data_IF_019926826294
#
_entry.id   IF_019926826294
#
_cell.length_a   1.000
_cell.length_b   1.000
_cell.length_c   1.000
_cell.angle_alpha   90.00
_cell.angle_beta   90.00
_cell.angle_gamma   90.00
#
_symmetry.space_group_name_H-M   'P 1'
#
loop_
_entity.id
_entity.type
_entity.pdbx_description
1 polymer ?
#
# COMPACT_ATOMS: atom_id res chain seq x y z
N UNK A 1 -4.81 -15.69 10.38
CA UNK A 1 -5.53 -16.61 8.99
C UNK A 1 -4.76 -17.77 8.64
N UNK A 2 -5.73 -18.80 8.05
CA UNK A 2 -5.79 -19.83 7.53
C UNK A 2 -4.70 -19.36 6.04
N UNK A 3 -4.56 -20.58 5.36
CA UNK A 3 -3.80 -20.61 4.20
C UNK A 3 -5.03 -20.12 2.96
N UNK A 4 -5.64 -20.44 2.89
CA UNK A 4 -6.95 -20.12 2.12
C UNK A 4 -7.68 -18.68 2.12
N UNK A 5 -7.77 -18.31 3.46
CA UNK A 5 -7.80 -16.54 3.92
C UNK A 5 -6.77 -16.05 3.19
N UNK A 6 -5.67 -16.09 3.28
CA UNK A 6 -4.03 -15.82 3.16
C UNK A 6 -4.72 -15.74 1.30
N UNK A 7 -4.90 -16.73 1.29
CA UNK A 7 -5.17 -16.75 -0.56
C UNK A 7 -6.27 -15.43 -1.09
N UNK A 8 -7.42 -15.60 -0.57
CA UNK A 8 -7.98 -14.61 -0.78
C UNK A 8 -8.31 -13.21 -0.69
N UNK A 9 -7.11 -12.91 0.53
CA UNK A 9 -7.05 -11.86 1.07
C UNK A 9 -5.58 -11.00 -0.04
N UNK A 10 -5.00 -11.76 -0.17
CA UNK A 10 -4.37 -11.81 -1.55
C UNK A 10 -4.98 -11.39 -2.81
N UNK A 11 -6.06 -12.04 -3.34
CA UNK A 11 -6.41 -11.62 -4.59
C UNK A 11 -7.33 -10.45 -4.36
N UNK A 12 -7.69 -9.69 -2.87
CA UNK A 12 -8.48 -8.87 -2.71
C UNK A 12 -7.81 -7.59 -2.75
N UNK A 13 -6.38 -7.66 -1.75
CA UNK A 13 -5.56 -6.54 -1.52
C UNK A 13 -4.51 -6.19 -2.97
N UNK A 14 -4.12 -7.52 -3.94
CA UNK A 14 -3.41 -6.87 -4.88
C UNK A 14 -3.45 -5.83 -5.35
N UNK A 15 -2.61 -5.27 -6.15
CA UNK A 15 -3.25 -3.73 -6.72
C UNK A 15 -3.40 -2.93 -6.50
N UNK A 16 -4.24 -2.64 -5.09
CA UNK A 16 -4.95 -2.03 -4.27
C UNK A 16 -3.92 -0.87 -4.15
N UNK A 17 -4.31 0.36 -3.96
CA UNK A 17 -3.87 1.86 -3.51
C UNK A 17 -4.55 2.02 -2.06
N UNK A 18 -2.87 2.14 -1.05
CA UNK A 18 -3.69 2.58 0.10
C UNK A 18 -3.10 3.59 1.00
N UNK A 19 -3.43 3.79 1.84
CA UNK A 19 -2.78 5.18 3.24
C UNK A 19 -1.93 4.25 4.11
N UNK A 20 -1.40 4.64 4.96
CA UNK A 20 -1.24 4.41 6.15
C UNK A 20 -1.87 4.68 7.45
N UNK A 21 -2.04 4.06 8.61
CA UNK A 21 -2.33 4.52 9.74
C UNK A 21 -1.48 5.56 10.85
N UNK A 22 -1.72 6.50 10.57
CA UNK A 22 -0.24 7.21 10.98
C UNK A 22 -0.13 7.33 12.66
N UNK A 23 -1.54 7.06 13.43
CA UNK A 23 -1.33 7.43 14.16
C UNK A 23 -0.60 5.66 15.06
N UNK A 24 -0.32 4.90 14.34
CA UNK A 24 0.88 4.49 14.44
C UNK A 24 2.41 4.67 14.28
N UNK A 25 3.42 4.83 15.58
CA UNK A 25 4.93 5.26 15.40
C UNK A 25 5.79 4.99 14.26
N UNK A 26 5.42 3.89 14.32
CA UNK A 26 6.43 3.14 13.16
C UNK A 26 5.96 3.20 11.51
N UNK A 27 4.50 4.21 11.44
CA UNK A 27 4.02 4.70 10.21
C UNK A 27 4.11 5.67 9.86
N UNK A 28 4.06 6.55 10.71
CA UNK A 28 3.98 7.98 10.84
C UNK A 28 5.09 8.76 10.01
N UNK A 29 6.00 7.85 9.54
CA UNK A 29 7.03 7.93 8.40
C UNK A 29 6.52 8.26 6.74
N UNK A 30 5.17 7.49 6.73
CA UNK A 30 4.92 7.14 5.69
C UNK A 30 3.44 7.80 5.47
N UNK A 31 3.24 8.82 6.17
CA UNK A 31 1.58 9.75 6.71
C UNK A 31 1.91 10.47 5.32
N UNK A 32 0.76 10.72 4.89
CA UNK A 32 0.02 11.61 3.29
C UNK A 32 1.33 10.70 1.65
N UNK A 33 1.91 9.58 1.91
CA UNK A 33 2.23 8.86 1.25
C UNK A 33 1.36 7.50 0.97
N UNK A 34 0.78 7.73 -0.73
CA UNK A 34 0.20 6.30 -0.49
C UNK A 34 1.13 5.48 -1.60
N UNK A 35 0.55 4.20 -0.83
CA UNK A 35 1.17 2.67 -1.20
C UNK A 35 0.56 1.76 -2.23
N UNK A 36 1.08 1.10 -2.98
CA UNK A 36 0.56 0.17 -4.18
C UNK A 36 0.75 -1.40 -3.14
N UNK A 37 -0.04 -1.71 -2.93
CA UNK A 37 0.14 -3.66 -2.37
C UNK A 37 0.52 -3.54 -3.78
N UNK A 38 1.55 -4.35 -3.57
CA UNK A 38 2.10 -5.62 -4.56
C UNK A 38 2.02 -7.16 -4.37
N UNK A 39 1.87 -7.15 -3.20
CA UNK A 39 1.16 -8.90 -2.57
C UNK A 39 0.54 -8.72 -1.01
N UNK A 40 0.14 -10.00 -0.90
CA UNK A 40 0.08 -10.17 0.81
C UNK A 40 0.88 -11.82 1.05
N UNK A 41 2.18 -11.48 1.53
CA UNK A 41 2.68 -13.06 1.86
C UNK A 41 1.68 -13.76 2.69
N UNK A 42 2.46 -14.60 3.22
CA UNK A 42 1.81 -16.28 3.77
C UNK A 42 1.93 -15.90 5.44
N UNK A 43 2.22 -14.54 6.30
CA UNK A 43 2.18 -14.26 7.11
C UNK A 43 1.34 -13.10 7.34
N UNK A 44 0.11 -12.84 6.48
CA UNK A 44 -1.09 -12.35 6.07
C UNK A 44 -0.74 -10.60 5.83
N UNK A 45 0.29 -10.57 5.79
CA UNK A 45 0.61 -9.14 5.44
C UNK A 45 0.92 -8.66 4.51
N UNK A 46 0.51 -7.17 4.07
CA UNK A 46 0.50 -6.44 2.52
C UNK A 46 2.31 -6.06 2.47
N UNK A 47 2.65 -6.54 1.65
CA UNK A 47 3.88 -5.90 0.99
C UNK A 47 3.45 -4.49 0.05
N UNK A 48 3.35 -3.75 0.69
CA UNK A 48 3.28 -2.08 0.09
C UNK A 48 4.77 -1.44 -0.41
N UNK A 49 5.02 -0.44 -1.92
CA UNK A 49 5.82 0.01 -2.30
C UNK A 49 5.05 1.88 -2.42
N UNK A 50 5.85 2.29 -1.61
CA UNK A 50 5.16 3.81 -1.51
C UNK A 50 5.91 4.93 -2.98
N UNK A 51 4.70 5.19 -3.42
CA UNK A 51 4.94 5.81 -5.23
C UNK A 51 5.58 7.19 -4.87
N UNK A 52 5.84 7.91 -3.94
CA UNK A 52 7.06 9.12 -4.40
C UNK A 52 7.72 8.94 -2.41
N UNK A 53 7.65 8.20 -2.02
CA UNK A 53 8.55 8.00 -1.24
C UNK A 53 10.27 8.15 -0.60
N UNK A 54 10.85 8.80 -0.83
CA UNK A 54 12.37 8.95 -1.01
C UNK A 54 13.03 8.39 -2.66
N UNK A 55 12.41 8.10 -3.39
CA UNK A 55 12.36 7.21 -4.84
C UNK A 55 13.08 6.01 -4.57
N UNK A 56 13.09 5.59 -3.29
CA UNK A 56 13.60 4.07 -2.61
C UNK A 56 12.08 3.41 -3.20
N UNK A 57 12.77 2.39 -3.79
CA UNK A 57 11.77 0.70 -4.65
C UNK A 57 11.68 -0.01 -3.57
N UNK A 58 11.66 0.60 -2.21
CA UNK A 58 11.38 -0.52 -0.87
C UNK A 58 9.95 -1.25 -0.75
N UNK A 59 10.01 -2.56 -0.57
CA UNK A 59 8.52 -2.60 -0.35
C UNK A 59 8.76 -3.13 1.30
N UNK A 60 7.51 -2.56 2.15
CA UNK A 60 7.63 -2.86 3.39
C UNK A 60 6.19 -3.54 3.64
N UNK A 61 6.47 -4.27 4.97
CA UNK A 61 5.24 -5.77 5.37
C UNK A 61 4.54 -4.84 6.09
N UNK A 62 3.47 -4.35 6.19
CA UNK A 62 2.36 -3.81 6.72
C UNK A 62 1.38 -4.25 6.92
N UNK A 63 0.50 -4.91 8.24
CA UNK A 63 -0.76 -5.14 9.00
C UNK A 63 -1.57 -4.84 8.00
N UNK A 64 -2.57 -5.52 7.60
CA UNK A 64 -3.83 -4.71 6.56
C UNK A 64 -4.87 -4.32 7.82
N UNK A 65 -4.82 -4.26 9.41
CA UNK A 65 -5.83 -3.12 9.94
C UNK A 65 -4.74 -2.15 9.86
N UNK A 66 -4.11 -1.59 9.77
CA UNK A 66 -2.75 -0.31 9.74
C UNK A 66 -3.26 -0.09 7.98
N UNK A 67 -3.79 -0.47 7.04
CA UNK A 67 -4.05 -0.20 5.92
C UNK A 67 -5.19 0.86 5.54
N UNK A 68 -5.69 1.79 4.89
CA UNK A 68 -6.81 1.89 4.45
C UNK A 68 -6.91 2.23 2.89
N UNK A 69 -7.16 1.23 2.23
CA UNK A 69 -7.87 1.40 1.15
C UNK A 69 -8.41 2.71 0.39
N UNK A 70 -7.53 3.10 -0.20
CA UNK A 70 -8.24 4.66 -1.54
C UNK A 70 -7.90 4.41 -2.94
N UNK A 71 -9.32 5.38 -3.57
CA UNK A 71 -8.84 5.85 -4.80
C UNK A 71 -7.04 5.72 -5.39
N UNK A 72 -7.05 4.64 -7.00
CA UNK A 72 -5.95 5.49 -7.43
C UNK A 72 -5.68 6.81 -7.43
N UNK A 73 -4.17 7.37 -6.85
CA UNK A 73 -3.67 8.69 -7.32
C UNK A 73 -4.12 8.95 -8.44
N UNK A 74 -4.67 10.18 -9.07
CA UNK A 74 -4.58 10.35 -10.37
C UNK A 74 -3.49 10.67 -10.68
N UNK A 75 -2.85 10.45 -12.00
CA UNK A 75 -1.76 10.77 -12.35
C UNK A 75 -1.56 12.11 -12.56
N UNK A 76 -0.78 12.49 -11.83
CA UNK A 76 -0.17 14.02 -12.12
C UNK A 76 -0.04 13.80 -14.17
N UNK A 77 -0.83 14.20 -14.94
CA UNK A 77 -0.93 13.81 -16.38
C UNK A 77 -0.64 15.61 -16.09
N UNK A 78 0.12 16.05 -16.41
CA UNK A 78 0.83 17.52 -16.95
C UNK A 78 0.07 18.06 -17.79
N UNK A 79 -0.45 19.02 -17.96
CA UNK A 79 -1.45 19.56 -18.86
C UNK A 79 -1.07 19.42 -19.85
N UNK A 80 -1.68 18.96 -20.64
CA UNK A 80 -1.34 18.70 -22.65
C UNK A 80 -0.49 20.09 -23.21
N UNK A 81 0.38 20.36 -23.58
CA UNK A 81 0.86 21.48 -24.11
C UNK A 81 0.36 22.30 -25.23
N UNK A 82 -0.72 23.36 -24.77
CA UNK A 82 -1.70 23.85 -25.60
C UNK A 82 -1.42 24.22 -26.92
#
# INVERSE_FOLDING_TARGET
MTGDQIERTRREYTDQYVVVDARRPELARFDGYVGQVKTVNMNGRALVEFLDYHRNVGWYDIELDYLKVVDKPAANIPPAPG
#
